data_IF_826526289091
#
_entry.id   IF_826526289091
#
_cell.length_a   1.000
_cell.length_b   1.000
_cell.length_c   1.000
_cell.angle_alpha   90.00
_cell.angle_beta   90.00
_cell.angle_gamma   90.00
#
_symmetry.space_group_name_H-M   'P 1'
#
loop_
_entity.id
_entity.type
_entity.pdbx_description
1 polymer ?
#
# COMPACT_ATOMS: atom_id res chain seq x y z
N UNK A 1 -18.59 -19.34 -5.98
CA UNK A 1 -18.54 -20.37 -5.39
C UNK A 1 -20.11 -21.55 -4.74
N UNK A 2 -20.10 -22.51 -5.33
CA UNK A 2 -20.98 -23.76 -5.16
C UNK A 2 -20.69 -24.32 -3.69
N UNK A 3 -21.80 -23.91 -3.01
CA UNK A 3 -21.75 -24.95 -1.98
C UNK A 3 -22.34 -25.90 -1.80
N UNK A 4 -21.62 -26.79 -1.14
CA UNK A 4 -22.21 -28.29 -1.52
C UNK A 4 -23.34 -28.36 -0.17
N UNK A 5 -24.30 -28.82 -0.93
CA UNK A 5 -25.49 -29.34 -0.37
C UNK A 5 -24.90 -30.65 0.20
N UNK A 6 -24.92 -30.57 1.25
CA UNK A 6 -24.81 -31.99 2.34
C UNK A 6 -26.60 -32.21 2.36
N UNK A 7 -26.56 -33.54 2.23
CA UNK A 7 -28.36 -33.88 3.06
C UNK A 7 -28.04 -34.04 4.55
N UNK A 8 -27.77 -32.99 5.40
CA UNK A 8 -28.08 -33.67 6.72
C UNK A 8 -29.84 -33.84 6.67
N UNK A 9 -29.65 -35.63 7.19
CA UNK A 9 -30.38 -36.04 7.71
C UNK A 9 -30.23 -35.98 9.35
N UNK A 10 -31.58 -35.16 9.74
CA UNK A 10 -31.51 -35.32 11.60
C UNK A 10 -32.68 -35.32 11.91
N UNK A 11 -33.34 -36.57 12.37
CA UNK A 11 -34.79 -36.48 12.97
C UNK A 11 -35.46 -35.62 13.89
N UNK A 12 -34.12 -35.00 14.77
CA UNK A 12 -34.57 -33.51 15.35
C UNK A 12 -34.07 -32.57 14.62
N UNK A 13 -34.26 -31.84 13.83
CA UNK A 13 -33.92 -30.73 12.72
C UNK A 13 -34.66 -30.74 11.59
N UNK A 14 -35.32 -29.46 11.35
CA UNK A 14 -35.89 -29.81 10.41
C UNK A 14 -35.51 -27.94 9.50
N UNK A 15 -35.12 -27.73 8.63
CA UNK A 15 -35.24 -26.64 7.75
C UNK A 15 -35.88 -26.61 6.82
N UNK A 16 -36.09 -24.69 6.22
CA UNK A 16 -36.92 -24.43 5.55
C UNK A 16 -36.26 -23.45 5.10
N UNK A 17 -36.08 -22.87 3.55
CA UNK A 17 -35.92 -21.59 3.05
C UNK A 17 -37.30 -20.79 2.97
N UNK A 18 -36.39 -19.58 3.90
CA UNK A 18 -37.87 -18.51 4.05
C UNK A 18 -37.54 -17.65 2.41
N UNK A 19 -38.77 -17.76 2.00
CA UNK A 19 -38.63 -17.21 0.36
C UNK A 19 -38.65 -15.83 0.30
N UNK A 20 -39.46 -15.37 1.29
CA UNK A 20 -39.63 -14.12 1.41
C UNK A 20 -38.31 -13.08 2.25
N UNK A 21 -37.73 -13.77 3.25
CA UNK A 21 -36.80 -12.96 3.41
C UNK A 21 -35.79 -13.34 2.74
N UNK A 22 -35.50 -14.48 2.13
CA UNK A 22 -34.52 -14.09 0.82
C UNK A 22 -34.96 -13.96 -0.68
N UNK A 23 -35.89 -13.42 -0.98
CA UNK A 23 -36.16 -12.46 -1.92
C UNK A 23 -36.26 -10.75 -1.34
N UNK A 24 -35.89 -10.46 -0.25
CA UNK A 24 -36.29 -9.31 0.57
C UNK A 24 -34.06 -8.98 0.67
N UNK A 25 -33.63 -10.20 1.09
CA UNK A 25 -32.33 -10.69 0.95
C UNK A 25 -31.30 -10.05 -0.52
N UNK A 26 -32.22 -10.73 -1.61
CA UNK A 26 -31.51 -10.41 -2.40
C UNK A 26 -32.02 -9.17 -3.24
N UNK A 27 -32.61 -8.41 -2.93
CA UNK A 27 -33.12 -6.87 -3.83
C UNK A 27 -31.98 -6.09 -2.71
N UNK A 28 -31.60 -6.38 -1.64
CA UNK A 28 -30.28 -5.26 -1.11
C UNK A 28 -28.96 -5.73 -2.09
N UNK A 29 -28.82 -7.16 -2.60
CA UNK A 29 -27.78 -7.84 -2.58
C UNK A 29 -27.26 -6.27 -3.58
N UNK A 30 -26.10 -6.22 -3.69
CA UNK A 30 -24.99 -5.10 -5.04
C UNK A 30 -25.76 -3.55 -4.39
N UNK A 31 -26.43 -3.37 -3.34
CA UNK A 31 -27.06 -1.94 -2.81
C UNK A 31 -26.53 -1.73 -1.50
N UNK A 32 -25.77 0.06 -1.58
CA UNK A 32 -25.49 0.24 -0.37
C UNK A 32 -26.00 1.35 0.50
N UNK A 33 -26.83 1.37 1.19
CA UNK A 33 -28.06 2.87 1.96
C UNK A 33 -26.77 3.42 2.96
N UNK A 34 -27.01 4.85 2.21
CA UNK A 34 -25.96 5.76 2.96
C UNK A 34 -26.69 6.61 3.75
N UNK A 35 -26.47 6.70 5.25
CA UNK A 35 -27.67 7.79 5.53
C UNK A 35 -26.52 8.84 6.64
N UNK A 36 -27.11 10.29 6.19
CA UNK A 36 -26.17 11.23 6.76
C UNK A 36 -26.95 12.42 7.83
N UNK A 37 -26.50 12.32 8.51
CA UNK A 37 -27.42 13.90 9.31
C UNK A 37 -26.96 14.92 8.45
N UNK A 38 -26.06 15.51 7.12
CA UNK A 38 -25.78 17.05 6.79
C UNK A 38 -26.62 16.64 5.87
N UNK A 39 -27.50 17.96 5.85
CA UNK A 39 -28.69 18.09 5.30
C UNK A 39 -28.35 19.22 3.92
N UNK A 40 -26.87 19.96 3.80
CA UNK A 40 -26.59 20.97 2.91
C UNK A 40 -25.54 20.13 1.79
N UNK A 41 -26.00 18.74 1.95
CA UNK A 41 -24.87 18.20 1.15
C UNK A 41 -25.57 17.28 -0.31
N UNK A 42 -25.01 17.17 -1.59
CA UNK A 42 -25.55 16.66 -2.71
C UNK A 42 -25.30 15.15 -2.12
N UNK A 43 -26.02 14.26 -2.69
CA UNK A 43 -25.94 12.67 -2.61
C UNK A 43 -24.73 12.44 -3.23
N UNK A 44 -24.26 12.41 -4.38
CA UNK A 44 -22.87 12.60 -5.15
C UNK A 44 -21.83 12.93 -4.06
N UNK A 45 -21.70 13.93 -3.13
CA UNK A 45 -20.75 14.05 -2.72
C UNK A 45 -20.63 13.43 -0.89
N UNK A 46 -21.64 13.16 -0.95
CA UNK A 46 -21.89 11.95 0.55
C UNK A 46 -21.40 10.51 0.16
N UNK A 47 -21.56 10.26 -1.23
CA UNK A 47 -21.30 8.83 -1.90
C UNK A 47 -19.33 9.11 -1.78
N UNK A 48 -19.19 10.25 -2.27
CA UNK A 48 -18.06 10.40 -2.31
C UNK A 48 -16.44 10.61 -1.00
N UNK A 49 -17.43 10.97 0.34
CA UNK A 49 -17.20 11.12 1.05
C UNK A 49 -16.57 9.64 1.93
N UNK A 50 -17.91 9.43 1.77
CA UNK A 50 -17.95 7.29 1.70
C UNK A 50 -16.77 7.11 1.74
N UNK A 51 -16.59 6.56 0.10
CA UNK A 51 -15.41 6.36 -0.70
C UNK A 51 -13.75 6.47 0.09
N UNK A 52 -13.88 7.65 0.65
CA UNK A 52 -12.53 7.94 0.68
C UNK A 52 -12.49 7.57 2.60
N UNK A 53 -13.14 7.24 2.78
CA UNK A 53 -13.21 6.14 3.98
C UNK A 53 -11.66 4.65 3.92
N UNK A 54 -12.28 4.28 2.52
CA UNK A 54 -11.41 3.11 2.13
C UNK A 54 -10.10 3.48 2.23
N UNK A 55 -9.68 4.84 1.77
CA UNK A 55 -8.15 5.53 1.43
C UNK A 55 -7.80 5.63 2.85
N UNK A 56 -8.45 6.17 3.96
CA UNK A 56 -8.30 6.36 5.31
C UNK A 56 -7.99 4.88 5.92
N UNK A 57 -8.49 4.13 5.66
CA UNK A 57 -8.43 2.51 6.29
C UNK A 57 -7.62 1.86 5.50
N UNK A 58 -6.89 2.11 4.43
CA UNK A 58 -5.89 1.34 3.64
C UNK A 58 -4.38 2.76 4.28
N UNK A 59 -4.55 4.21 4.83
CA UNK A 59 -3.40 4.59 5.74
C UNK A 59 -3.18 4.20 7.09
N UNK A 60 -4.12 3.76 7.97
CA UNK A 60 -4.04 3.12 8.94
C UNK A 60 -3.12 1.83 8.84
N UNK A 61 -3.56 0.97 7.84
CA UNK A 61 -3.01 -0.25 7.27
C UNK A 61 -1.92 -0.25 7.33
N UNK A 62 -1.14 0.69 6.26
CA UNK A 62 -0.33 0.92 6.04
C UNK A 62 0.70 1.66 7.32
N UNK A 63 -0.08 2.18 8.05
CA UNK A 63 1.13 3.10 9.37
C UNK A 63 1.23 1.58 10.18
N UNK A 64 0.32 0.37 10.38
CA UNK A 64 0.45 -0.56 11.16
C UNK A 64 1.39 -1.70 10.89
N UNK A 65 1.11 -2.13 9.34
CA UNK A 65 1.99 -2.87 9.14
C UNK A 65 3.18 -2.84 8.21
N UNK A 66 3.28 -1.74 7.40
CA UNK A 66 4.21 -1.35 6.15
C UNK A 66 5.35 -0.52 7.21
N UNK A 67 4.95 0.53 7.69
CA UNK A 67 5.70 1.50 8.62
C UNK A 67 6.09 1.48 10.31
N UNK A 68 5.57 0.46 10.84
CA UNK A 68 5.21 -0.46 11.97
C UNK A 68 5.31 0.76 12.98
N UNK A 69 4.11 1.54 12.88
CA UNK A 69 4.16 2.82 14.13
C UNK A 69 4.40 2.15 15.68
N UNK A 70 3.84 0.88 15.77
CA UNK A 70 3.99 0.41 17.23
C UNK A 70 4.43 -0.91 16.87
N UNK A 71 5.09 -1.36 18.05
CA UNK A 71 4.99 -0.87 19.49
C UNK A 71 6.37 0.61 19.60
N UNK A 72 5.54 1.34 20.47
CA UNK A 72 6.52 2.31 20.64
C UNK A 72 7.16 2.12 22.16
N UNK A 73 8.57 2.05 21.42
CA UNK A 73 9.57 1.67 22.61
C UNK A 73 10.26 2.74 23.09
N UNK A 74 9.63 4.00 22.99
CA UNK A 74 10.22 5.09 23.19
C UNK A 74 9.54 5.73 24.78
N UNK A 75 10.05 6.14 25.67
CA UNK A 75 9.64 6.74 27.19
C UNK A 75 9.56 8.21 27.11
N UNK A 76 10.24 8.91 26.81
CA UNK A 76 10.71 10.11 26.56
C UNK A 76 8.96 10.79 25.30
N UNK A 77 8.36 11.81 25.72
CA UNK A 77 7.60 12.61 25.06
C UNK A 77 7.90 13.41 23.95
N UNK A 78 8.54 13.52 24.15
CA UNK A 78 9.38 14.16 22.74
C UNK A 78 10.13 13.24 21.80
N UNK A 79 10.55 11.68 22.26
CA UNK A 79 10.84 11.08 21.09
C UNK A 79 9.61 10.22 21.04
N UNK A 80 8.62 10.15 21.53
CA UNK A 80 7.22 9.39 21.10
C UNK A 80 7.01 10.34 20.11
N UNK A 81 6.87 11.44 20.01
CA UNK A 81 6.48 12.72 19.26
C UNK A 81 7.06 12.55 17.45
N UNK A 82 8.32 12.65 18.58
CA UNK A 82 9.49 12.32 16.83
C UNK A 82 9.45 11.01 16.30
N UNK A 83 8.90 9.77 16.56
CA UNK A 83 8.70 8.57 16.49
C UNK A 83 7.74 8.98 15.80
N UNK A 84 6.03 9.00 15.73
CA UNK A 84 4.87 9.82 15.52
C UNK A 84 5.21 10.24 14.12
N UNK A 85 5.63 11.55 14.79
CA UNK A 85 5.93 12.84 12.86
C UNK A 85 6.61 12.01 11.81
N UNK A 86 7.75 11.03 12.51
CA UNK A 86 8.63 10.26 11.09
C UNK A 86 7.84 9.39 10.20
N UNK A 87 6.80 8.25 11.55
CA UNK A 87 5.86 7.88 10.89
C UNK A 87 4.98 8.23 9.79
N UNK A 88 4.69 9.70 10.32
CA UNK A 88 3.48 10.01 9.46
C UNK A 88 4.29 10.76 8.28
N UNK A 89 5.45 11.17 8.09
CA UNK A 89 6.10 11.56 6.70
C UNK A 89 6.57 10.15 6.34
N UNK A 90 6.63 8.84 6.96
CA UNK A 90 6.96 8.10 5.54
C UNK A 90 5.17 7.44 5.47
N UNK A 91 4.46 7.73 5.44
CA UNK A 91 2.97 7.48 5.05
C UNK A 91 2.44 8.36 4.03
N UNK A 92 3.12 9.65 4.20
CA UNK A 92 2.79 10.65 3.16
C UNK A 92 3.71 10.21 2.22
N UNK A 93 5.00 9.93 2.27
CA UNK A 93 5.66 9.77 0.85
C UNK A 93 5.10 8.28 0.14
N UNK A 94 4.81 7.49 0.91
CA UNK A 94 3.94 6.53 0.89
C UNK A 94 2.71 6.76 -0.53
N UNK A 95 2.09 7.31 0.29
CA UNK A 95 0.95 7.91 -0.39
C UNK A 95 1.41 8.43 -1.98
N UNK A 96 2.15 9.31 -1.83
CA UNK A 96 2.81 10.04 -2.70
C UNK A 96 3.23 9.32 -4.15
N UNK A 97 4.15 8.69 -3.54
CA UNK A 97 4.90 7.21 -4.23
C UNK A 97 3.66 6.81 -5.19
N UNK A 98 2.87 5.63 -3.93
CA UNK A 98 1.99 5.48 -5.15
C UNK A 98 0.61 5.93 -6.15
N UNK A 99 0.48 7.14 -5.81
CA UNK A 99 -0.17 8.47 -6.51
C UNK A 99 0.68 8.05 -7.87
N UNK A 100 1.95 8.67 -7.60
CA UNK A 100 3.00 8.61 -8.95
C UNK A 100 3.20 7.20 -9.86
N UNK A 101 3.19 6.10 -9.10
CA UNK A 101 3.41 4.65 -10.20
C UNK A 101 1.79 4.89 -10.98
N UNK A 102 0.78 4.84 -9.94
CA UNK A 102 -0.75 4.88 -10.80
C UNK A 102 -0.56 5.88 -11.85
N UNK A 103 -0.54 7.47 -11.53
CA UNK A 103 -0.11 7.84 -12.79
C UNK A 103 0.75 8.03 -13.84
N UNK A 104 1.71 6.94 -13.87
CA UNK A 104 2.73 6.35 -14.94
C UNK A 104 1.90 5.14 -15.34
N UNK A 105 0.80 4.69 -14.90
CA UNK A 105 0.43 3.71 -15.28
C UNK A 105 1.09 2.23 -15.01
N UNK A 106 1.82 1.97 -13.79
CA UNK A 106 2.23 1.26 -13.27
C UNK A 106 1.32 0.29 -12.43
N UNK A 107 0.91 -0.82 -12.15
CA UNK A 107 0.43 -2.34 -11.26
C UNK A 107 1.22 -2.09 -10.09
N UNK A 108 2.24 -1.48 -9.81
CA UNK A 108 3.49 -2.07 -9.19
C UNK A 108 2.78 -1.50 -7.95
N UNK A 109 2.72 -2.15 -6.34
CA UNK A 109 2.83 -1.08 -5.24
C UNK A 109 4.24 -0.63 -4.73
N UNK A 110 3.66 0.23 -3.39
CA UNK A 110 5.17 0.97 -3.11
C UNK A 110 6.12 0.39 -2.55
N UNK A 111 5.58 -1.23 -2.11
CA UNK A 111 6.79 -1.93 -1.39
C UNK A 111 7.49 -2.55 -2.36
N UNK A 112 6.47 -3.63 -3.79
CA UNK A 112 7.12 -3.86 -4.49
C UNK A 112 8.61 -3.06 -5.33
N UNK A 113 8.19 -2.12 -5.54
CA UNK A 113 8.75 -0.65 -5.92
C UNK A 113 9.85 -0.10 -5.20
N UNK A 114 10.04 -0.45 -4.06
CA UNK A 114 10.67 0.03 -3.02
C UNK A 114 12.06 -1.70 -2.84
N UNK A 115 10.91 -2.68 -2.86
CA UNK A 115 12.27 -3.64 -3.36
C UNK A 115 12.87 -3.67 -4.34
N UNK A 116 12.60 -3.35 -5.72
CA UNK A 116 13.17 -3.26 -6.56
C UNK A 116 14.85 -2.31 -6.32
N UNK A 117 13.82 -0.69 -6.27
CA UNK A 117 15.20 0.09 -5.71
C UNK A 117 16.15 0.24 -4.93
N UNK A 118 15.28 -0.62 -3.40
CA UNK A 118 16.69 -1.45 -2.94
C UNK A 118 18.25 -2.31 -3.04
N UNK A 119 18.04 -2.12 -4.44
CA UNK A 119 18.81 -3.43 -5.10
C UNK A 119 19.65 -2.52 -6.26
N UNK A 120 19.40 -1.39 -6.29
CA UNK A 120 20.70 -0.36 -6.66
C UNK A 120 21.25 0.04 -5.09
N UNK A 121 22.86 -0.45 -5.35
CA UNK A 121 23.67 -0.48 -4.39
C UNK A 121 25.39 0.47 -4.99
N UNK A 122 25.56 1.11 -3.55
CA UNK A 122 26.81 1.88 -4.36
C UNK A 122 27.85 1.36 -3.36
N UNK A 123 28.76 0.57 -4.45
CA UNK A 123 30.10 -0.15 -3.83
C UNK A 123 31.18 0.53 -4.01
N UNK A 124 32.05 0.57 -3.24
CA UNK A 124 33.50 0.73 -2.71
C UNK A 124 34.38 -0.09 -2.68
N UNK A 125 35.66 -0.37 -3.58
CA UNK A 125 36.31 -1.48 -3.44
C UNK A 125 37.37 -0.84 -3.51
N UNK A 126 38.50 -1.39 -2.27
CA UNK A 126 39.89 -0.56 -1.96
C UNK A 126 41.02 -1.64 -2.10
N UNK A 127 41.63 -2.09 -3.57
CA UNK A 127 42.64 -2.92 -3.61
C UNK A 127 43.90 -2.40 -3.25
N UNK A 128 44.72 -3.40 -2.22
CA UNK A 128 46.19 -2.80 -1.98
C UNK A 128 46.40 -1.40 -1.12
N UNK A 129 45.57 -1.17 -0.64
CA UNK A 129 45.59 -0.20 0.41
C UNK A 129 45.40 1.08 -1.19
N UNK A 130 45.42 0.87 -1.86
CA UNK A 130 44.63 1.88 -3.20
C UNK A 130 43.55 2.81 -2.92
N UNK A 131 43.50 4.09 -3.90
CA UNK A 131 42.59 5.19 -3.42
C UNK A 131 40.98 4.01 -3.65
N UNK A 132 40.23 4.00 -3.02
CA UNK A 132 38.73 3.29 -3.05
C UNK A 132 38.10 3.50 -4.91
N UNK A 133 38.10 2.44 -5.44
CA UNK A 133 37.24 2.69 -6.41
C UNK A 133 35.80 2.42 -6.28
N UNK A 134 35.00 3.64 -6.83
CA UNK A 134 33.42 3.48 -6.54
C UNK A 134 32.19 3.52 -7.41
N UNK A 135 31.46 2.76 -7.51
CA UNK A 135 30.56 2.51 -8.68
C UNK A 135 29.46 1.82 -8.19
N UNK A 136 28.01 1.89 -9.14
CA UNK A 136 27.07 1.87 -8.89
C UNK A 136 26.43 0.38 -9.26
N UNK A 137 25.51 -0.34 -8.62
CA UNK A 137 25.43 -1.68 -9.46
C UNK A 137 24.52 -1.42 -10.55
N UNK A 138 24.77 -2.18 -11.66
CA UNK A 138 23.81 -1.84 -12.97
C UNK A 138 22.02 -1.51 -12.67
N UNK A 139 21.90 -0.84 -13.27
CA UNK A 139 20.20 -0.40 -12.80
C UNK A 139 20.20 -1.50 -14.12
N UNK A 140 18.27 -2.06 -14.29
CA UNK A 140 17.92 -2.45 -15.11
C UNK A 140 16.52 -1.76 -15.69
N UNK A 141 16.18 -2.02 -16.66
CA UNK A 141 15.30 -1.30 -17.23
C UNK A 141 13.73 -1.32 -15.93
N UNK A 142 13.25 -1.98 -15.56
CA UNK A 142 12.25 -2.19 -14.32
C UNK A 142 12.65 -1.03 -13.38
N UNK A 143 14.11 -1.16 -12.70
CA UNK A 143 14.42 0.35 -12.05
C UNK A 143 14.43 1.19 -12.84
N UNK A 144 14.84 1.72 -13.67
CA UNK A 144 14.41 2.77 -14.27
C UNK A 144 13.29 3.60 -14.84
N UNK A 145 12.16 2.52 -15.01
CA UNK A 145 10.91 2.55 -15.09
C UNK A 145 9.97 3.16 -13.56
N UNK A 146 10.57 2.81 -12.75
CA UNK A 146 10.43 3.01 -11.32
C UNK A 146 10.71 4.39 -11.04
N UNK A 147 11.79 4.89 -11.15
CA UNK A 147 12.56 5.97 -11.31
C UNK A 147 12.21 7.19 -12.13
N UNK A 148 11.61 6.66 -13.56
CA UNK A 148 10.90 7.62 -14.25
C UNK A 148 9.59 8.23 -13.89
N UNK A 149 8.81 6.99 -13.43
CA UNK A 149 7.26 7.15 -12.56
C UNK A 149 7.50 8.07 -11.40
N UNK A 150 8.35 7.80 -10.69
CA UNK A 150 8.62 8.80 -9.46
C UNK A 150 9.46 10.43 -10.28
N UNK A 151 9.78 10.46 -11.04
CA UNK A 151 10.54 11.76 -11.56
C UNK A 151 11.88 11.79 -10.72
N UNK A 152 12.11 10.77 -10.59
CA UNK A 152 13.65 10.97 -9.67
C UNK A 152 15.06 10.65 -11.08
N UNK A 153 15.89 11.12 -10.58
CA UNK A 153 16.92 11.21 -11.32
C UNK A 153 17.74 10.06 -11.53
N UNK A 154 18.23 9.07 -12.62
CA UNK A 154 19.07 8.09 -12.32
C UNK A 154 20.11 8.64 -11.08
N UNK A 155 20.67 7.49 -10.04
CA UNK A 155 22.53 7.73 -9.67
C UNK A 155 23.34 7.68 -10.68
N UNK A 156 24.16 8.89 -10.26
CA UNK A 156 24.84 9.26 -11.76
C UNK A 156 26.31 7.74 -11.24
N UNK A 157 26.63 7.28 -11.89
CA UNK A 157 27.93 6.76 -12.24
C UNK A 157 29.39 7.55 -12.04
N UNK A 158 29.55 7.76 -10.86
CA UNK A 158 30.78 8.31 -11.21
C UNK A 158 32.39 7.36 -11.36
N UNK A 159 32.49 7.52 -12.54
CA UNK A 159 33.19 6.34 -13.20
C UNK A 159 32.81 4.62 -13.47
N UNK A 160 32.80 4.61 -14.49
CA UNK A 160 32.67 2.86 -14.82
C UNK A 160 33.27 2.05 -14.67
N UNK A 161 33.33 1.23 -13.47
CA UNK A 161 34.46 0.09 -13.55
C UNK A 161 33.93 -1.01 -14.61
N UNK A 162 34.77 -0.53 -15.90
CA UNK A 162 34.57 -2.34 -16.80
C UNK A 162 35.65 -3.05 -16.04
N UNK A 163 35.27 -4.07 -15.49
CA UNK A 163 35.68 -5.07 -14.82
C UNK A 163 35.83 -5.96 -16.40
N UNK A 164 37.00 -6.29 -16.79
CA UNK A 164 37.94 -6.78 -18.59
C UNK A 164 36.90 -8.55 -17.51
#
# INVERSE_FOLDING_TARGET
MGGHRGDLKCDLFTYGIDEAALARAQLMDGKLMLATNVQDMKAADVVRRYKCLADIERGFRVLKSEIEIAPVYHRLPERIKAHASICFMALILYRVMRQRLKCAGSDLSPEAALADLRRIQRHSVSIDHGAPIQGVSNIHQRQTDILAALSIKKPAHDAQMTLL
#
